data_IF_626646589157
#
_entry.id   IF_626646589157
#
_cell.length_a   1.000
_cell.length_b   1.000
_cell.length_c   1.000
_cell.angle_alpha   90.00
_cell.angle_beta   90.00
_cell.angle_gamma   90.00
#
_symmetry.space_group_name_H-M   'P 1'
#
loop_
_entity.id
_entity.type
_entity.pdbx_description
1 polymer ?
#
# COMPACT_ATOMS: atom_id res chain seq x y z
N UNK A 1 -29.40 -3.25 -31.61
CA UNK A 1 -28.91 -4.44 -31.02
C UNK A 1 -27.61 -4.03 -30.08
N UNK A 2 -27.86 -3.91 -28.82
CA UNK A 2 -26.04 -3.38 -27.83
C UNK A 2 -25.22 -4.98 -28.33
N UNK A 3 -24.33 -4.83 -28.72
CA UNK A 3 -23.19 -6.15 -28.85
C UNK A 3 -22.29 -5.93 -27.37
N UNK A 4 -22.73 -6.97 -26.61
CA UNK A 4 -22.15 -7.18 -25.58
C UNK A 4 -21.03 -8.11 -26.19
N UNK A 5 -19.98 -7.09 -25.72
CA UNK A 5 -18.45 -8.26 -26.42
C UNK A 5 -18.27 -8.73 -24.34
N UNK A 6 -18.52 -9.81 -24.70
CA UNK A 6 -18.24 -10.30 -23.40
C UNK A 6 -16.74 -10.73 -23.66
N UNK A 7 -16.05 -9.46 -22.60
CA UNK A 7 -14.75 -9.85 -22.68
C UNK A 7 -14.70 -11.81 -22.07
N UNK A 8 -13.63 -12.39 -22.69
CA UNK A 8 -13.42 -13.77 -22.61
C UNK A 8 -12.38 -13.74 -21.22
N UNK A 9 -13.14 -13.55 -20.23
CA UNK A 9 -12.35 -13.96 -18.45
C UNK A 9 -11.74 -15.08 -18.61
N UNK A 10 -10.75 -15.09 -19.40
CA UNK A 10 -10.14 -16.77 -18.84
C UNK A 10 -8.71 -16.93 -18.28
N UNK A 11 -8.23 -15.44 -17.73
CA UNK A 11 -6.72 -15.12 -16.92
C UNK A 11 -7.17 -16.09 -15.59
N UNK A 12 -6.62 -16.93 -15.41
CA UNK A 12 -6.14 -16.90 -14.21
C UNK A 12 -4.86 -16.56 -13.61
N UNK A 13 -4.96 -16.96 -12.50
CA UNK A 13 -3.43 -16.24 -11.35
C UNK A 13 -2.05 -17.22 -11.95
N UNK A 14 -2.46 -18.91 -12.27
CA UNK A 14 -1.69 -19.78 -13.22
C UNK A 14 -1.41 -18.92 -14.76
N UNK A 15 -2.48 -18.59 -15.36
CA UNK A 15 -2.24 -18.29 -16.74
C UNK A 15 -1.35 -16.39 -16.85
N UNK A 16 -1.97 -15.59 -16.13
CA UNK A 16 -0.97 -14.73 -15.85
C UNK A 16 0.55 -15.06 -15.08
N UNK A 17 0.42 -16.11 -14.61
CA UNK A 17 1.92 -16.18 -14.04
C UNK A 17 2.64 -16.89 -15.10
N UNK A 18 2.25 -18.11 -15.91
CA UNK A 18 3.08 -18.12 -17.57
C UNK A 18 3.56 -17.38 -18.61
N UNK A 19 2.30 -16.13 -18.45
CA UNK A 19 2.46 -15.00 -19.07
C UNK A 19 4.00 -14.56 -18.85
N UNK A 20 4.55 -13.64 -17.55
CA UNK A 20 5.29 -13.06 -16.95
C UNK A 20 6.49 -14.28 -16.52
N UNK A 21 6.46 -15.44 -16.74
CA UNK A 21 7.34 -16.50 -16.00
C UNK A 21 7.41 -16.02 -14.51
N UNK A 22 6.04 -16.35 -13.76
CA UNK A 22 5.44 -16.34 -12.45
C UNK A 22 5.32 -17.55 -12.04
N UNK A 23 5.50 -17.82 -10.62
CA UNK A 23 4.44 -19.19 -10.18
C UNK A 23 2.75 -18.14 -9.59
N UNK A 24 1.90 -19.19 -9.96
CA UNK A 24 0.62 -18.78 -9.56
C UNK A 24 0.44 -17.79 -8.43
N UNK A 25 1.33 -18.66 -7.17
CA UNK A 25 1.01 -17.55 -5.90
C UNK A 25 1.63 -16.66 -5.59
N UNK A 26 3.14 -16.55 -6.02
CA UNK A 26 3.67 -14.71 -7.08
C UNK A 26 2.92 -14.07 -7.05
N UNK A 27 1.55 -14.29 -8.54
CA UNK A 27 0.56 -13.55 -8.75
C UNK A 27 -0.28 -13.46 -8.04
N UNK A 28 -0.72 -14.23 -6.98
CA UNK A 28 -1.64 -13.86 -6.34
C UNK A 28 -1.38 -13.27 -5.22
N UNK A 29 0.12 -13.33 -4.17
CA UNK A 29 0.79 -12.09 -3.42
C UNK A 29 0.82 -10.57 -4.32
N UNK A 30 0.94 -10.80 -5.43
CA UNK A 30 0.95 -9.22 -6.20
C UNK A 30 -0.43 -8.69 -6.23
N UNK A 31 -1.34 -9.07 -6.29
CA UNK A 31 -2.85 -8.85 -7.04
C UNK A 31 -3.34 -8.58 -5.17
N UNK A 32 -2.95 -9.04 -4.48
CA UNK A 32 -3.34 -9.12 -2.93
C UNK A 32 -2.47 -7.72 -2.59
N UNK A 33 -1.12 -7.55 -3.00
CA UNK A 33 -0.60 -6.16 -2.46
C UNK A 33 -1.01 -5.35 -3.17
N UNK A 34 -1.57 -5.14 -4.66
CA UNK A 34 -2.10 -3.68 -5.23
C UNK A 34 -3.68 -3.88 -4.88
N UNK A 35 -4.13 -4.88 -4.17
CA UNK A 35 -5.44 -4.81 -3.52
C UNK A 35 -6.35 -5.24 -4.15
N UNK A 36 -6.33 -5.49 -5.30
CA UNK A 36 -6.84 -6.06 -6.31
C UNK A 36 -8.41 -7.05 -5.88
N UNK A 37 -6.72 -7.82 -4.87
CA UNK A 37 -7.83 -9.32 -3.79
C UNK A 37 -8.09 -9.17 -2.13
N UNK A 38 -8.39 -9.66 -1.91
CA UNK A 38 -8.54 -9.98 -0.52
C UNK A 38 -8.31 -11.86 -0.04
N UNK A 39 -7.80 -12.02 1.06
CA UNK A 39 -8.37 -13.25 1.62
C UNK A 39 -9.40 -13.46 2.42
N UNK A 40 -10.08 -14.86 2.14
CA UNK A 40 -11.30 -14.77 2.83
C UNK A 40 -11.39 -14.77 4.31
N UNK A 41 -12.21 -13.75 4.81
CA UNK A 41 -12.15 -14.53 6.56
C UNK A 41 -13.10 -15.48 6.95
N UNK A 42 -13.45 -16.54 6.16
CA UNK A 42 -13.71 -17.94 6.82
C UNK A 42 -13.91 -18.73 5.15
N UNK A 43 -12.30 -19.59 5.12
CA UNK A 43 -12.23 -20.76 4.67
C UNK A 43 -10.97 -20.38 3.71
N UNK A 44 -11.03 -21.23 2.53
CA UNK A 44 -9.78 -21.04 1.41
C UNK A 44 -9.69 -20.59 0.28
N UNK A 45 -9.21 -19.52 -0.18
CA UNK A 45 -8.73 -18.28 -1.33
C UNK A 45 -9.24 -17.41 -1.43
N UNK A 46 -9.14 -17.08 -2.65
CA UNK A 46 -8.93 -15.34 -2.74
C UNK A 46 -10.61 -14.72 -3.16
N UNK A 47 -10.90 -13.84 -2.76
CA UNK A 47 -11.79 -12.79 -3.02
C UNK A 47 -11.58 -11.38 -3.50
N UNK A 48 -12.04 -11.02 -4.34
CA UNK A 48 -12.12 -9.30 -5.18
C UNK A 48 -12.71 -8.54 -4.40
N UNK A 49 -11.85 -7.35 -4.68
CA UNK A 49 -12.01 -6.01 -4.07
C UNK A 49 -12.83 -5.41 -4.85
N UNK A 50 -13.35 -4.25 -3.95
CA UNK A 50 -14.22 -3.45 -5.43
C UNK A 50 -13.36 -3.07 -6.37
N UNK A 51 -11.94 -2.62 -6.61
CA UNK A 51 -11.21 -2.13 -7.39
C UNK A 51 -10.54 -3.14 -7.98
N UNK A 52 -10.78 -4.55 -7.51
CA UNK A 52 -10.79 -5.40 -8.40
C UNK A 52 -12.10 -5.90 -9.60
N UNK A 53 -12.92 -5.57 -8.70
CA UNK A 53 -14.04 -5.81 -9.80
C UNK A 53 -14.22 -4.80 -10.45
N UNK A 54 -13.53 -3.52 -10.49
CA UNK A 54 -13.78 -2.29 -11.17
C UNK A 54 -13.06 -2.76 -12.59
N UNK A 55 -11.66 -3.91 -12.56
CA UNK A 55 -10.92 -4.01 -12.88
C UNK A 55 -11.38 -5.05 -14.46
N UNK A 56 -12.61 -5.50 -13.79
CA UNK A 56 -13.57 -6.91 -14.32
C UNK A 56 -13.16 -7.87 -14.25
N UNK A 57 -12.83 -8.03 -13.29
CA UNK A 57 -12.23 -9.58 -12.10
C UNK A 57 -14.00 -10.19 -11.99
N UNK A 58 -13.49 -11.38 -12.16
CA UNK A 58 -14.73 -12.02 -12.26
C UNK A 58 -14.09 -13.25 -11.28
N UNK A 59 -15.09 -13.09 -10.02
CA UNK A 59 -15.42 -14.63 -8.95
C UNK A 59 -16.26 -15.58 -9.23
N UNK A 60 -14.89 -16.96 -9.04
CA UNK A 60 -15.32 -18.44 -9.04
C UNK A 60 -15.76 -18.81 -7.90
N UNK A 61 -17.16 -19.26 -7.60
CA UNK A 61 -17.10 -19.83 -6.35
C UNK A 61 -17.37 -21.43 -6.71
N UNK A 62 -16.49 -22.34 -6.34
CA UNK A 62 -16.82 -23.71 -6.30
C UNK A 62 -17.38 -23.98 -5.29
N UNK A 63 -18.32 -24.46 -4.53
CA UNK A 63 -20.04 -24.59 -3.65
C UNK A 63 -19.51 -26.01 -3.22
N UNK A 64 -18.61 -26.73 -3.68
CA UNK A 64 -18.63 -27.80 -3.37
C UNK A 64 -17.10 -28.26 -2.86
N UNK A 65 -16.17 -27.52 -3.40
CA UNK A 65 -14.86 -27.40 -2.37
C UNK A 65 -14.29 -26.24 -1.63
N UNK A 66 -15.26 -25.09 -1.16
CA UNK A 66 -15.68 -24.34 -0.27
C UNK A 66 -14.05 -23.41 -1.17
N UNK A 67 -13.38 -23.26 -2.25
CA UNK A 67 -12.60 -22.76 -2.74
C UNK A 67 -13.37 -21.46 -3.42
N UNK A 68 -12.74 -20.13 -3.56
CA UNK A 68 -12.75 -19.41 -3.92
C UNK A 68 -12.01 -18.70 -4.93
N UNK A 69 -11.76 -18.55 -6.38
CA UNK A 69 -11.30 -18.41 -7.60
C UNK A 69 -11.36 -16.77 -8.02
N UNK A 70 -10.51 -16.75 -8.66
CA UNK A 70 -10.71 -15.58 -9.64
C UNK A 70 -10.41 -15.52 -10.73
N UNK A 71 -11.12 -15.15 -11.82
CA UNK A 71 -10.18 -14.97 -13.17
C UNK A 71 -10.57 -13.43 -13.70
N UNK A 72 -9.80 -12.94 -14.68
CA UNK A 72 -9.71 -11.66 -15.23
C UNK A 72 -10.25 -11.49 -16.41
N UNK A 73 -10.15 -10.37 -17.38
CA UNK A 73 -9.88 -10.32 -18.79
C UNK A 73 -8.32 -10.43 -19.42
N UNK A 74 -8.44 -10.13 -20.22
CA UNK A 74 -7.00 -10.00 -20.66
C UNK A 74 -6.22 -8.33 -20.73
N UNK A 75 -7.16 -7.53 -20.32
CA UNK A 75 -6.49 -6.24 -20.19
C UNK A 75 -5.62 -6.61 -18.54
N UNK A 76 -6.09 -7.40 -17.62
CA UNK A 76 -4.93 -7.74 -16.60
C UNK A 76 -3.38 -7.46 -16.77
N UNK A 77 -3.14 -8.11 -18.20
CA UNK A 77 -1.90 -8.30 -18.69
C UNK A 77 -0.90 -7.38 -18.93
N UNK A 78 -1.90 -6.21 -19.22
CA UNK A 78 -1.64 -4.41 -19.49
C UNK A 78 -2.22 -3.85 -18.56
N UNK A 79 -2.49 -4.22 -17.29
CA UNK A 79 -2.16 -3.20 -15.57
C UNK A 79 -1.32 -2.53 -15.50
N UNK A 80 -1.20 -1.25 -15.67
CA UNK A 80 0.01 -0.75 -14.94
C UNK A 80 0.48 -0.94 -13.19
N UNK A 81 -0.49 -1.05 -12.55
CA UNK A 81 0.07 -1.08 -11.47
C UNK A 81 0.61 -3.00 -11.20
N UNK A 82 -0.02 -3.96 -11.88
CA UNK A 82 0.45 -5.37 -11.91
C UNK A 82 1.51 -5.11 -12.41
N UNK A 83 1.94 -4.75 -13.24
CA UNK A 83 3.14 -4.38 -14.42
C UNK A 83 4.14 -3.63 -13.60
N UNK A 84 3.89 -2.62 -12.72
CA UNK A 84 4.73 -2.11 -12.05
C UNK A 84 5.31 -2.83 -11.16
N UNK A 85 4.53 -3.77 -10.15
CA UNK A 85 4.71 -4.32 -9.40
C UNK A 85 5.63 -5.60 -9.86
N UNK A 86 5.05 -6.52 -11.11
CA UNK A 86 6.50 -7.11 -11.64
C UNK A 86 7.61 -6.78 -11.79
N UNK A 87 7.60 -5.28 -12.70
CA UNK A 87 9.22 -4.87 -12.96
C UNK A 87 9.78 -4.82 -11.46
N UNK A 88 9.53 -4.20 -10.52
CA UNK A 88 9.76 -4.43 -8.95
C UNK A 88 10.32 -5.52 -8.43
N UNK A 89 9.69 -6.55 -8.82
CA UNK A 89 9.86 -7.69 -8.26
C UNK A 89 11.02 -8.38 -9.05
N UNK A 90 10.68 -8.38 -10.40
CA UNK A 90 12.24 -8.48 -11.96
C UNK A 90 13.69 -7.66 -11.24
N UNK A 91 13.14 -6.49 -10.93
CA UNK A 91 13.80 -5.64 -10.77
C UNK A 91 15.24 -5.76 -9.78
N UNK A 92 13.96 -6.17 -8.50
CA UNK A 92 14.63 -6.73 -7.00
C UNK A 92 15.76 -7.91 -7.15
N UNK A 93 15.81 -8.58 -8.60
CA UNK A 93 16.36 -9.20 -8.44
C UNK A 93 17.66 -8.91 -9.28
N UNK A 94 17.57 -7.62 -10.25
CA UNK A 94 18.56 -7.30 -10.55
C UNK A 94 19.60 -6.10 -10.14
N UNK A 95 18.61 -5.48 -9.43
CA UNK A 95 19.39 -4.88 -8.31
C UNK A 95 20.00 -4.64 -7.30
N UNK A 96 20.49 -5.55 -7.16
CA UNK A 96 22.31 -5.61 -6.05
C UNK A 96 22.78 -4.33 -6.85
N UNK A 97 22.71 -3.59 -7.71
CA UNK A 97 23.51 -2.87 -8.22
C UNK A 97 22.32 -1.96 -9.14
N UNK A 98 23.19 -0.78 -8.71
CA UNK A 98 22.95 0.72 -9.51
C UNK A 98 21.14 1.60 -9.45
N UNK A 99 21.48 2.23 -8.55
CA UNK A 99 21.02 3.81 -8.47
C UNK A 99 20.29 4.72 -10.05
N UNK A 100 19.59 5.11 -10.42
CA UNK A 100 19.39 6.53 -10.92
C UNK A 100 17.70 7.14 -11.06
N UNK A 101 17.60 8.34 -10.76
CA UNK A 101 16.63 9.50 -10.74
C UNK A 101 15.08 9.64 -10.02
N UNK A 102 15.63 9.93 -9.42
CA UNK A 102 14.63 11.15 -8.24
C UNK A 102 14.93 12.37 -8.61
N UNK A 103 14.02 13.38 -9.39
CA UNK A 103 14.27 14.33 -9.57
C UNK A 103 13.38 14.85 -8.39
N UNK A 104 13.43 15.99 -7.76
CA UNK A 104 12.56 16.44 -6.86
C UNK A 104 12.14 16.13 -5.39
N UNK A 105 12.09 15.03 -5.59
CA UNK A 105 12.03 14.28 -3.46
C UNK A 105 13.30 14.31 -3.14
N UNK A 106 14.40 14.34 -3.65
CA UNK A 106 15.92 14.41 -3.07
C UNK A 106 16.21 15.67 -2.66
N UNK A 107 15.66 16.61 -2.73
CA UNK A 107 16.09 18.20 -1.97
C UNK A 107 15.91 17.68 -0.02
N UNK A 108 14.47 17.60 0.16
CA UNK A 108 13.92 17.58 1.16
C UNK A 108 15.09 16.47 1.73
N UNK A 109 14.97 15.49 1.53
CA UNK A 109 15.77 14.35 1.98
C UNK A 109 17.49 14.59 2.45
N UNK A 110 17.82 15.25 1.50
CA UNK A 110 19.77 15.75 1.62
C UNK A 110 19.31 17.31 3.01
N UNK A 111 18.03 17.96 2.89
CA UNK A 111 17.86 18.76 4.01
C UNK A 111 18.17 18.04 5.62
N UNK A 112 17.02 17.14 5.21
CA UNK A 112 16.76 16.25 6.93
C UNK A 112 16.95 15.55 6.52
N UNK A 113 18.50 14.85 6.78
CA UNK A 113 18.32 13.30 6.57
C UNK A 113 18.01 12.56 7.79
N UNK A 114 18.23 10.97 7.30
CA UNK A 114 17.99 10.55 8.41
C UNK A 114 18.72 9.54 9.20
N UNK A 115 18.99 10.45 10.81
CA UNK A 115 19.76 10.49 11.49
C UNK A 115 19.26 9.99 12.52
N UNK A 116 18.52 9.80 13.41
CA UNK A 116 17.16 9.57 14.40
C UNK A 116 17.66 7.53 14.29
N UNK A 117 17.76 7.09 15.10
CA UNK A 117 17.76 5.63 15.47
C UNK A 117 16.70 5.49 16.48
N UNK A 118 15.77 4.48 15.95
CA UNK A 118 14.31 4.16 17.13
C UNK A 118 14.27 2.72 17.42
N UNK A 119 13.66 2.32 18.32
CA UNK A 119 13.80 0.98 19.30
C UNK A 119 13.81 0.17 17.94
N UNK A 120 13.04 -0.31 17.54
CA UNK A 120 13.10 -1.08 16.35
C UNK A 120 14.57 -1.51 15.08
N UNK A 121 14.65 -0.27 15.59
CA UNK A 121 16.43 -0.36 14.42
C UNK A 121 15.93 0.82 12.86
N UNK A 122 14.42 1.31 12.87
CA UNK A 122 14.45 2.43 11.88
C UNK A 122 15.41 3.86 12.13
N UNK A 123 16.14 4.29 11.04
CA UNK A 123 16.66 5.61 10.78
C UNK A 123 15.26 6.40 10.15
N UNK A 124 15.11 7.78 11.30
CA UNK A 124 13.68 8.41 11.14
C UNK A 124 14.50 9.90 10.98
N UNK A 125 13.65 11.14 10.47
CA UNK A 125 14.17 12.00 9.69
C UNK A 125 13.53 13.25 11.45
N UNK A 126 13.04 12.76 11.83
CA UNK A 126 12.57 13.70 12.83
C UNK A 126 12.11 13.26 14.05
N UNK A 127 12.28 13.83 15.25
CA UNK A 127 11.81 13.23 16.64
C UNK A 127 10.38 12.58 16.90
N UNK A 128 9.78 14.06 16.30
CA UNK A 128 8.08 13.33 16.34
C UNK A 128 7.68 11.76 15.39
N UNK A 129 8.57 11.88 14.22
CA UNK A 129 8.52 9.90 13.55
C UNK A 129 8.84 9.16 14.46
N UNK A 130 9.83 9.80 15.37
CA UNK A 130 10.79 8.71 16.26
C UNK A 130 10.00 8.30 17.44
N UNK A 131 9.09 9.12 17.58
CA UNK A 131 7.58 9.25 18.92
C UNK A 131 6.88 8.40 18.03
N UNK A 132 6.25 8.28 17.03
CA UNK A 132 5.43 7.68 16.53
C UNK A 132 5.88 6.25 16.16
N UNK A 133 7.08 6.12 15.77
CA UNK A 133 8.04 4.82 15.58
C UNK A 133 8.05 4.30 16.66
N UNK A 134 8.65 4.49 18.24
CA UNK A 134 8.69 4.04 19.10
C UNK A 134 6.96 3.55 19.60
N UNK A 135 6.49 4.04 19.61
CA UNK A 135 4.91 3.84 19.98
C UNK A 135 4.34 2.53 18.92
N UNK A 136 4.47 2.93 18.13
CA UNK A 136 4.02 1.50 17.32
C UNK A 136 4.89 0.30 17.31
N UNK A 137 6.10 0.43 17.67
CA UNK A 137 7.17 -0.79 18.25
C UNK A 137 6.27 -1.40 19.65
N UNK A 138 6.62 -0.52 20.62
CA UNK A 138 6.14 -0.81 22.08
C UNK A 138 4.73 -1.48 22.33
N UNK A 139 4.04 -0.90 21.18
CA UNK A 139 2.70 -1.66 21.27
C UNK A 139 2.78 -2.77 20.31
N UNK A 140 3.25 -3.63 19.87
CA UNK A 140 3.34 -4.52 19.34
C UNK A 140 2.83 -4.39 17.57
N UNK A 141 2.74 -3.24 17.05
CA UNK A 141 2.26 -3.05 15.81
C UNK A 141 2.90 -2.75 14.80
N UNK A 142 3.50 -4.09 14.07
CA UNK A 142 3.76 -3.89 12.75
C UNK A 142 3.93 -2.63 11.79
N UNK A 143 4.97 -2.09 11.34
CA UNK A 143 4.95 -1.03 10.91
C UNK A 143 6.20 -1.03 9.54
N UNK A 144 5.93 -0.18 8.93
CA UNK A 144 6.98 -0.08 7.49
C UNK A 144 7.16 1.72 7.53
N UNK A 145 8.89 2.05 7.65
CA UNK A 145 9.06 3.49 7.50
C UNK A 145 9.66 3.25 5.57
N UNK A 146 8.59 4.77 5.75
CA UNK A 146 9.27 5.61 4.33
C UNK A 146 8.16 4.59 2.98
N UNK A 147 7.08 4.06 3.35
CA UNK A 147 6.73 2.93 2.43
C UNK A 147 6.17 3.72 1.30
N UNK A 148 6.45 3.06 -0.07
CA UNK A 148 5.65 3.94 -1.00
C UNK A 148 3.82 3.15 -1.41
N UNK A 149 3.60 4.19 -2.03
CA UNK A 149 1.84 3.85 -1.81
C UNK A 149 1.73 3.07 -2.79
N UNK A 150 0.42 1.91 -2.81
CA UNK A 150 0.31 1.30 -4.13
C UNK A 150 -0.80 2.21 -5.38
N UNK A 151 -0.28 3.44 -5.44
CA UNK A 151 -0.78 4.22 -6.44
C UNK A 151 0.07 4.81 -7.72
N UNK A 152 -0.25 5.37 -8.97
CA UNK A 152 0.08 5.67 -10.24
C UNK A 152 1.74 6.74 -9.73
N UNK A 153 1.25 7.45 -8.83
CA UNK A 153 2.22 8.75 -8.38
C UNK A 153 3.21 7.98 -7.17
N UNK A 154 4.77 8.64 -7.60
CA UNK A 154 5.57 8.40 -6.63
C UNK A 154 5.59 8.80 -5.61
N UNK A 155 4.46 8.51 -4.55
CA UNK A 155 4.21 8.69 -3.31
C UNK A 155 4.76 7.72 -2.13
N UNK A 156 5.00 8.53 -1.16
CA UNK A 156 5.87 7.77 -0.23
C UNK A 156 5.33 8.15 0.80
N UNK A 157 4.82 7.29 1.93
CA UNK A 157 4.10 7.79 3.34
C UNK A 157 5.18 8.01 4.58
N UNK A 158 5.27 8.10 5.90
CA UNK A 158 5.92 8.30 6.69
C UNK A 158 5.69 6.91 7.25
N UNK A 159 4.36 6.01 7.66
CA UNK A 159 4.28 4.49 7.99
C UNK A 159 3.38 4.09 7.16
N UNK A 160 3.40 2.91 7.27
CA UNK A 160 2.54 1.74 7.02
C UNK A 160 2.15 0.75 7.67
N UNK A 161 1.19 0.37 8.22
CA UNK A 161 0.29 -0.27 9.21
C UNK A 161 -0.19 -1.60 8.21
N UNK A 162 0.24 -2.98 8.09
CA UNK A 162 -0.20 -4.17 7.07
C UNK A 162 -1.62 -4.39 7.88
N UNK A 163 -1.90 -4.04 9.18
CA UNK A 163 -2.92 -4.69 9.47
C UNK A 163 -3.88 -3.47 9.31
N UNK A 164 -5.33 -3.62 8.91
CA UNK A 164 -5.84 -2.27 8.67
C UNK A 164 -5.67 -1.94 7.02
N UNK A 165 -4.08 -2.25 6.65
CA UNK A 165 -3.98 -1.65 5.55
C UNK A 165 -4.39 -0.20 5.75
N UNK A 166 -3.25 0.39 6.54
CA UNK A 166 -3.53 2.00 7.17
C UNK A 166 -2.16 3.03 6.67
N UNK A 167 -2.38 3.53 6.22
CA UNK A 167 -1.26 4.88 6.03
C UNK A 167 -1.03 5.89 7.26
N UNK A 168 -0.10 6.34 7.83
CA UNK A 168 0.34 7.47 8.22
C UNK A 168 1.16 8.52 8.06
N UNK A 169 0.54 9.69 8.16
CA UNK A 169 1.34 10.98 7.95
C UNK A 169 1.60 11.93 8.68
N UNK A 170 2.68 12.49 9.15
CA UNK A 170 2.84 13.79 10.10
C UNK A 170 3.11 14.87 9.56
N UNK A 171 2.45 15.94 10.04
CA UNK A 171 2.07 17.13 9.19
C UNK A 171 2.75 18.15 10.45
N UNK A 172 4.03 18.04 10.49
CA UNK A 172 4.91 19.13 11.53
C UNK A 172 5.21 20.36 10.98
N UNK A 173 4.89 20.92 10.08
CA UNK A 173 5.66 22.08 9.36
C UNK A 173 4.76 22.81 8.33
N UNK A 174 3.55 23.21 9.05
CA UNK A 174 2.43 23.49 8.33
C UNK A 174 2.40 25.26 8.44
N UNK A 175 3.40 25.82 8.58
CA UNK A 175 3.47 27.81 8.95
C UNK A 175 4.06 28.04 7.54
N UNK A 176 4.35 26.91 6.61
CA UNK A 176 5.01 27.35 5.14
C UNK A 176 4.18 27.24 4.18
N UNK A 177 3.58 28.17 2.89
CA UNK A 177 2.63 27.52 2.14
C UNK A 177 2.70 26.61 1.02
N UNK A 178 4.05 26.03 1.01
CA UNK A 178 4.66 25.30 0.23
C UNK A 178 4.13 23.55 0.48
N UNK A 179 4.30 23.53 2.08
CA UNK A 179 4.20 22.67 2.91
C UNK A 179 2.53 22.21 2.58
N UNK A 180 1.95 23.07 2.85
CA UNK A 180 0.40 23.20 2.86
C UNK A 180 -0.21 22.78 1.35
N UNK A 181 0.31 23.06 0.50
CA UNK A 181 -0.03 22.62 -0.86
C UNK A 181 0.50 21.08 -0.93
N UNK A 182 1.79 20.99 -0.62
CA UNK A 182 2.61 19.79 -0.38
C UNK A 182 1.24 18.61 0.04
N UNK A 183 0.84 18.94 1.17
CA UNK A 183 -0.17 18.02 1.99
C UNK A 183 -1.42 17.90 1.33
N UNK A 184 -2.04 19.12 0.91
CA UNK A 184 -3.10 19.10 -0.42
C UNK A 184 -2.95 18.32 -1.24
N UNK A 185 -2.11 18.19 -1.48
CA UNK A 185 -1.81 17.23 -3.05
C UNK A 185 -2.02 15.93 -2.81
N UNK A 186 -0.82 15.31 -1.68
CA UNK A 186 -0.91 13.90 -1.05
C UNK A 186 -2.41 13.74 -0.88
N UNK A 187 -3.15 14.79 0.29
CA UNK A 187 -4.96 14.39 0.47
C UNK A 187 -5.45 13.77 -0.49
N UNK A 188 -5.15 15.08 -1.64
CA UNK A 188 -6.12 14.68 -2.94
C UNK A 188 -5.67 12.88 -3.28
N UNK A 189 -4.78 12.82 -3.40
CA UNK A 189 -4.27 11.52 -3.93
C UNK A 189 -5.20 10.02 -3.00
N UNK A 190 -4.51 10.54 -1.78
CA UNK A 190 -5.05 9.57 -0.41
C UNK A 190 -6.56 9.56 -0.92
N UNK A 191 -7.21 10.18 -0.97
CA UNK A 191 -9.24 10.50 -1.26
C UNK A 191 -9.36 9.77 -2.89
N UNK A 192 -8.47 10.64 -4.11
CA UNK A 192 -8.74 9.98 -5.20
C UNK A 192 -8.34 8.17 -5.35
N UNK A 193 -7.62 7.46 -4.29
CA UNK A 193 -7.53 6.03 -4.33
C UNK A 193 -8.36 5.36 -3.62
N UNK A 194 -9.10 6.38 -2.32
CA UNK A 194 -9.66 4.90 -1.51
C UNK A 194 -8.88 4.61 -0.53
N UNK A 195 -7.55 5.23 0.21
CA UNK A 195 -6.47 4.27 1.02
C UNK A 195 -6.85 5.12 2.08
N UNK A 196 -6.62 4.24 3.21
CA UNK A 196 -6.50 4.29 4.35
C UNK A 196 -5.58 5.63 5.44
N UNK A 197 -6.02 6.70 5.83
CA UNK A 197 -5.49 7.34 5.92
C UNK A 197 -5.40 7.97 7.40
N UNK A 198 -4.27 7.55 8.30
CA UNK A 198 -4.01 8.43 10.22
C UNK A 198 -3.07 9.84 9.16
N UNK A 199 -3.92 10.94 10.32
CA UNK A 199 -3.21 12.03 9.78
C UNK A 199 -2.85 12.49 11.31
N UNK A 200 -1.49 13.18 11.49
CA UNK A 200 -1.03 13.45 12.76
C UNK A 200 -0.44 14.91 12.76
N UNK A 201 -0.36 15.53 13.57
CA UNK A 201 -0.05 16.70 13.79
C UNK A 201 0.76 17.34 14.67
N UNK A 202 1.67 18.04 14.95
CA UNK A 202 2.12 18.25 16.29
C UNK A 202 1.26 18.50 17.24
N UNK A 203 0.27 19.04 17.27
CA UNK A 203 -0.78 19.02 18.42
C UNK A 203 -1.39 17.13 19.01
N UNK A 204 -1.20 16.26 17.46
CA UNK A 204 -1.30 14.79 18.17
C UNK A 204 -0.31 14.45 18.60
N UNK A 205 1.32 15.43 18.52
CA UNK A 205 2.28 14.01 19.47
C UNK A 205 2.41 14.58 20.61
N UNK A 206 1.75 15.73 20.76
CA UNK A 206 2.02 16.01 22.36
C UNK A 206 1.47 14.94 23.38
N UNK A 207 -0.01 14.68 23.15
CA UNK A 207 -1.08 13.25 23.67
C UNK A 207 -0.56 12.38 22.33
N UNK A 208 0.77 11.70 21.87
CA UNK A 208 0.36 10.61 21.46
C UNK A 208 -0.01 9.14 21.77
N UNK A 209 -0.05 9.21 22.90
CA UNK A 209 -0.47 8.09 23.96
C UNK A 209 -2.39 7.67 24.06
N UNK A 210 -2.74 8.96 23.70
CA UNK A 210 -4.45 9.15 23.96
C UNK A 210 -4.60 9.48 22.16
N UNK A 211 -4.52 9.52 21.35
CA UNK A 211 -4.87 10.45 19.97
C UNK A 211 -4.45 8.98 19.61
N UNK A 212 -3.54 8.77 19.41
CA UNK A 212 -2.98 7.60 18.16
C UNK A 212 -3.73 6.17 18.13
N UNK A 213 -3.79 5.50 19.71
CA UNK A 213 -4.42 4.60 19.90
C UNK A 213 -6.62 4.64 19.51
N UNK A 214 -6.83 5.95 19.33
CA UNK A 214 -8.20 6.32 18.95
C UNK A 214 -8.61 6.14 17.22
N UNK A 215 -7.27 6.69 17.00
CA UNK A 215 -7.50 6.81 15.26
C UNK A 215 -6.90 5.36 14.96
N UNK A 216 -6.45 4.75 15.26
CA UNK A 216 -6.23 3.52 14.91
C UNK A 216 -7.03 2.16 15.15
N UNK A 217 -8.49 2.56 16.22
CA UNK A 217 -9.23 1.98 16.39
C UNK A 217 -10.38 2.04 15.50
N UNK A 218 -10.61 3.32 14.55
CA UNK A 218 -11.32 3.44 13.66
C UNK A 218 -10.97 3.15 12.12
N UNK A 219 -9.86 1.92 12.65
CA UNK A 219 -9.28 0.82 11.36
C UNK A 219 -9.09 -0.76 11.52
N UNK A 220 -9.53 -0.73 13.20
CA UNK A 220 -9.76 -2.07 13.80
C UNK A 220 -8.56 -2.82 14.31
N UNK A 221 -7.31 -1.60 14.55
CA UNK A 221 -6.13 -1.72 14.94
C UNK A 221 -6.38 -1.57 16.46
N UNK A 222 -6.62 -2.72 17.29
CA UNK A 222 -6.61 -2.56 18.87
C UNK A 222 -4.84 -2.81 19.11
N UNK A 223 -4.84 -1.95 20.54
CA UNK A 223 -3.57 -1.74 21.61
C UNK A 223 -3.76 -3.53 22.31
N UNK A 224 -2.91 -3.85 23.05
CA UNK A 224 -3.13 -4.71 23.80
C UNK A 224 -2.24 -4.79 25.34
#
# INVERSE_FOLDING_TARGET
MKTVIKANNQYTAKIIGTHFGLESHVVNNLLLKIGFLTKASQGHGYYLTQTGLNKGGEQLTDTIKGISSVRWPESILHDQHLGAEIAQLKGTAMQANTTANKKEQTDFRKLYPANIRTSDGHYVRSKAEAMIDDFLFNHGIVHAYEKKLPVIEDLVCDFFLPQGKVWIEYWGFENKPEYLDRKKKKQAIYQKYGVNLIELTDKDIQNLDDVLPQKLLTFGIQLF
#
